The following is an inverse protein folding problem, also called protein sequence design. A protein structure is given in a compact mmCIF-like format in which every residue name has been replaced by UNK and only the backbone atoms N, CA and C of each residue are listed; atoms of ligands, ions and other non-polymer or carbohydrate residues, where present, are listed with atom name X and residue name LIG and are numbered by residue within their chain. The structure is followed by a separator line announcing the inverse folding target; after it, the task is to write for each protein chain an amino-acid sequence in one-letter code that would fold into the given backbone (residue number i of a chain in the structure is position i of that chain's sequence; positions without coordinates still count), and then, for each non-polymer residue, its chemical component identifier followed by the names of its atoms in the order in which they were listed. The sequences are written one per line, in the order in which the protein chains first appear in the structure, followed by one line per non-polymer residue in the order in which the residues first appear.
data_IF_926593984296
#
_entry.id   IF_926593984296
#
_cell.length_a   1.000
_cell.length_b   1.000
_cell.length_c   1.000
_cell.angle_alpha   90.00
_cell.angle_beta   90.00
_cell.angle_gamma   90.00
#
_symmetry.space_group_name_H-M   'P 1'
#
loop_
_entity.id
_entity.type
_entity.pdbx_description
1 polymer ?
#
# COMPACT_ATOMS: atom_id res chain seq x y z
N UNK A 1 -22.58 -17.01 -28.33
CA UNK A 1 -20.93 -17.23 -27.57
C UNK A 1 -21.05 -15.30 -27.27
N UNK A 2 -20.82 -15.17 -26.00
CA UNK A 2 -20.62 -13.68 -25.95
C UNK A 2 -19.07 -13.22 -26.35
N UNK A 3 -19.39 -12.34 -27.16
CA UNK A 3 -18.16 -11.53 -28.37
C UNK A 3 -16.93 -11.45 -26.90
N UNK A 4 -15.89 -11.15 -27.42
CA UNK A 4 -14.56 -10.82 -26.73
C UNK A 4 -14.57 -9.33 -26.55
N UNK A 5 -15.15 -9.21 -25.04
CA UNK A 5 -14.66 -7.60 -24.61
C UNK A 5 -13.54 -7.20 -24.80
N UNK A 6 -14.00 -6.00 -25.98
CA UNK A 6 -12.72 -5.25 -25.94
C UNK A 6 -11.62 -4.49 -25.14
N UNK A 7 -10.41 -5.16 -25.16
CA UNK A 7 -9.79 -4.89 -24.15
C UNK A 7 -9.99 -3.31 -23.69
N UNK A 8 -10.07 -3.28 -22.59
CA UNK A 8 -10.05 -1.30 -22.62
C UNK A 8 -9.34 -0.46 -22.61
N UNK A 9 -9.85 0.61 -23.47
CA UNK A 9 -8.81 1.93 -24.24
C UNK A 9 -7.64 2.25 -22.86
N UNK A 10 -6.34 1.34 -22.42
CA UNK A 10 -6.11 2.42 -21.36
C UNK A 10 -4.75 3.63 -22.29
N UNK A 11 -5.67 4.97 -22.08
CA UNK A 11 -4.61 5.87 -22.48
C UNK A 11 -3.44 5.70 -21.68
N UNK A 12 -2.15 5.89 -22.61
CA UNK A 12 -0.50 5.88 -21.79
C UNK A 12 -0.08 7.68 -22.03
N UNK A 13 0.73 7.88 -20.39
CA UNK A 13 1.54 9.03 -21.08
C UNK A 13 2.45 8.90 -22.08
N UNK A 14 3.18 10.35 -22.44
CA UNK A 14 3.84 10.36 -23.80
C UNK A 14 5.61 10.12 -23.00
N UNK A 15 6.26 10.39 -22.17
CA UNK A 15 7.11 9.68 -21.37
C UNK A 15 6.52 9.53 -19.61
N UNK A 16 7.04 7.95 -19.46
CA UNK A 16 6.02 7.74 -18.51
C UNK A 16 7.64 7.86 -17.48
N UNK A 17 7.47 8.44 -16.09
CA UNK A 17 8.55 8.62 -15.03
C UNK A 17 8.64 6.91 -14.56
N UNK A 18 9.72 6.82 -13.40
CA UNK A 18 9.84 5.52 -13.57
C UNK A 18 9.16 4.99 -11.52
N UNK A 19 8.35 5.66 -11.75
CA UNK A 19 7.56 5.16 -10.58
C UNK A 19 6.13 4.97 -10.90
N UNK A 20 5.31 4.23 -10.72
CA UNK A 20 3.88 4.26 -11.02
C UNK A 20 3.10 4.34 -9.64
N UNK A 21 2.45 5.33 -9.58
CA UNK A 21 1.32 5.26 -8.95
C UNK A 21 -0.09 4.50 -8.67
N UNK A 22 -0.58 3.48 -8.01
CA UNK A 22 -1.85 3.04 -8.29
C UNK A 22 -2.28 3.60 -7.08
N UNK A 23 -3.80 3.95 -7.19
CA UNK A 23 -4.72 4.30 -6.63
C UNK A 23 -6.33 3.60 -7.24
N UNK A 24 -7.58 3.72 -6.70
CA UNK A 24 -8.90 3.36 -6.58
C UNK A 24 -9.99 3.90 -6.00
N UNK A 25 -11.07 4.22 -7.26
CA UNK A 25 -12.12 5.23 -6.26
C UNK A 25 -13.46 4.40 -6.81
N UNK A 26 -14.01 3.40 -6.07
CA UNK A 26 -15.33 3.37 -6.23
C UNK A 26 -16.43 3.30 -5.22
N UNK A 27 -17.44 4.36 -6.32
CA UNK A 27 -18.61 5.03 -5.08
C UNK A 27 -19.10 3.56 -4.42
N UNK A 28 -19.61 3.65 -2.63
CA UNK A 28 -19.89 2.98 -2.27
C UNK A 28 -20.93 3.36 -1.30
N UNK A 29 -22.08 2.19 -0.95
CA UNK A 29 -23.32 2.66 -0.44
C UNK A 29 -22.83 3.48 1.21
N UNK A 30 -22.68 3.33 1.72
CA UNK A 30 -21.97 3.92 3.18
C UNK A 30 -20.53 4.39 3.20
N UNK A 31 -20.03 5.68 3.17
CA UNK A 31 -18.73 6.18 3.42
C UNK A 31 -18.94 6.67 4.99
N UNK A 32 -17.56 6.84 5.52
CA UNK A 32 -17.03 7.90 7.08
C UNK A 32 -17.35 8.94 6.25
N UNK A 33 -16.90 9.24 5.24
CA UNK A 33 -16.49 11.28 5.07
C UNK A 33 -17.55 11.64 4.18
N UNK A 34 -18.35 12.93 3.85
CA UNK A 34 -19.02 13.35 2.88
C UNK A 34 -18.35 12.96 1.67
N UNK A 35 -18.78 13.12 0.61
CA UNK A 35 -18.73 12.89 -0.51
C UNK A 35 -17.43 14.02 -1.19
N UNK A 36 -17.48 15.29 -0.62
CA UNK A 36 -17.20 16.71 -0.97
C UNK A 36 -15.42 16.84 -0.05
N UNK A 37 -15.71 15.96 0.62
CA UNK A 37 -14.14 15.61 1.39
C UNK A 37 -12.82 14.73 0.68
N UNK A 38 -13.57 13.41 0.33
CA UNK A 38 -13.22 12.49 -0.49
C UNK A 38 -12.56 13.20 -1.92
N UNK A 39 -13.72 13.88 -2.63
CA UNK A 39 -13.42 15.04 -3.74
C UNK A 39 -12.12 15.66 -3.26
N UNK A 40 -11.97 16.49 -2.26
CA UNK A 40 -10.85 16.99 -1.91
C UNK A 40 -9.67 16.08 -1.66
N UNK A 41 -9.48 15.45 -1.21
CA UNK A 41 -8.62 14.33 -0.68
C UNK A 41 -7.79 14.04 -2.29
N UNK A 42 -9.15 13.09 -3.27
CA UNK A 42 -8.55 13.16 -4.61
C UNK A 42 -8.05 14.18 -5.27
N UNK A 43 -8.63 15.30 -4.94
CA UNK A 43 -7.99 16.97 -5.95
C UNK A 43 -6.60 16.94 -5.36
N UNK A 44 -6.17 16.80 -3.85
CA UNK A 44 -4.90 16.79 -3.42
C UNK A 44 -4.07 15.81 -4.56
N UNK A 45 -4.45 14.75 -4.45
CA UNK A 45 -3.88 13.82 -5.78
C UNK A 45 -3.51 13.21 -6.69
N UNK A 46 -4.78 14.04 -7.32
CA UNK A 46 -4.78 14.02 -8.58
C UNK A 46 -4.43 15.60 -9.66
N UNK A 47 -4.27 16.52 -9.00
CA UNK A 47 -3.84 17.73 -9.36
C UNK A 47 -2.58 18.13 -8.83
N UNK A 48 -1.84 17.38 -7.88
CA UNK A 48 -0.32 17.76 -7.56
C UNK A 48 0.48 17.18 -7.88
N UNK A 49 0.42 15.40 -7.82
CA UNK A 49 1.09 14.56 -8.39
C UNK A 49 1.63 13.81 -9.96
N UNK A 50 2.88 14.85 -10.28
CA UNK A 50 2.77 14.85 -11.69
C UNK A 50 3.25 13.94 -12.47
N UNK A 51 3.63 12.56 -11.28
CA UNK A 51 3.84 11.12 -12.27
C UNK A 51 3.32 10.39 -12.79
N UNK A 52 3.74 9.23 -13.31
CA UNK A 52 2.71 8.07 -13.55
C UNK A 52 1.49 7.80 -12.33
N UNK A 53 0.31 8.11 -12.59
CA UNK A 53 -0.69 7.35 -12.08
C UNK A 53 -1.69 6.35 -12.49
N UNK A 54 -1.95 5.18 -12.53
CA UNK A 54 -3.12 3.92 -12.86
C UNK A 54 -4.20 4.31 -11.48
N UNK A 55 -5.29 4.91 -12.05
CA UNK A 55 -6.09 4.29 -11.34
C UNK A 55 -7.66 3.44 -11.45
N UNK A 56 -7.87 2.84 -10.68
CA UNK A 56 -9.13 1.82 -10.78
C UNK A 56 -10.23 2.93 -10.71
N UNK A 57 -11.48 3.07 -11.39
CA UNK A 57 -12.82 3.62 -11.06
C UNK A 57 -13.75 2.65 -12.07
N UNK A 58 -14.89 3.52 -11.42
CA UNK A 58 -16.53 2.86 -12.42
C UNK A 58 -16.09 3.63 -13.32
N UNK A 59 -17.03 3.18 -14.78
CA UNK A 59 -17.28 4.05 -15.75
C UNK A 59 -17.96 5.53 -15.65
N UNK A 60 -18.63 5.64 -14.99
CA UNK A 60 -19.75 6.98 -14.99
C UNK A 60 -18.49 8.04 -13.80
N UNK A 61 -17.38 7.37 -13.39
CA UNK A 61 -16.58 8.17 -12.64
C UNK A 61 -15.30 8.74 -13.13
N UNK A 62 -15.83 8.09 -14.47
CA UNK A 62 -14.06 8.27 -15.65
C UNK A 62 -14.29 9.71 -15.97
N UNK A 63 -14.98 10.56 -16.24
CA UNK A 63 -15.13 11.79 -16.67
C UNK A 63 -15.01 12.95 -15.12
N UNK A 64 -15.69 12.41 -14.32
CA UNK A 64 -14.86 13.49 -13.09
C UNK A 64 -13.35 13.31 -12.58
N UNK A 65 -12.95 11.77 -12.52
CA UNK A 65 -11.48 11.54 -12.88
C UNK A 65 -10.41 12.25 -13.28
N UNK A 66 -10.75 12.05 -14.80
CA UNK A 66 -9.82 12.97 -15.84
C UNK A 66 -10.37 14.87 -15.61
N UNK A 67 -11.18 14.94 -15.38
CA UNK A 67 -11.27 16.64 -15.27
C UNK A 67 -10.99 17.47 -13.46
N UNK A 68 -10.37 16.50 -12.34
CA UNK A 68 -9.49 16.57 -11.29
C UNK A 68 -8.09 16.53 -11.80
N UNK A 69 -7.55 15.80 -12.63
CA UNK A 69 -6.35 15.28 -12.93
C UNK A 69 -5.84 16.43 -13.82
N UNK A 70 -6.68 17.08 -14.38
CA UNK A 70 -6.36 17.69 -15.86
C UNK A 70 -5.20 17.45 -16.85
N UNK A 71 -4.43 18.37 -17.52
CA UNK A 71 -3.35 17.94 -18.19
C UNK A 71 -2.74 16.88 -18.21
N UNK A 72 -2.76 16.23 -16.42
CA UNK A 72 -1.67 15.40 -16.21
C UNK A 72 -1.58 14.35 -16.57
N UNK A 73 -0.72 13.28 -16.71
CA UNK A 73 -0.82 11.58 -17.02
C UNK A 73 -1.66 11.20 -16.24
N UNK A 74 -2.24 10.12 -16.79
CA UNK A 74 -3.40 9.39 -16.16
C UNK A 74 -3.82 7.98 -17.07
N UNK A 75 -3.35 6.65 -16.26
CA UNK A 75 -3.93 5.26 -16.58
C UNK A 75 -5.36 5.36 -16.17
N UNK A 76 -6.48 5.85 -16.95
CA UNK A 76 -7.50 5.11 -16.38
C UNK A 76 -8.32 3.67 -16.42
N UNK A 77 -8.43 2.89 -15.53
CA UNK A 77 -9.36 1.45 -15.99
C UNK A 77 -10.64 1.26 -15.38
N UNK A 78 -11.23 1.40 -15.87
CA UNK A 78 -12.65 1.16 -15.79
C UNK A 78 -13.98 0.10 -16.41
N UNK A 79 -12.90 -0.77 -16.58
CA UNK A 79 -13.26 -2.17 -17.14
C UNK A 79 -14.28 -2.67 -15.74
N UNK A 80 -14.25 -2.46 -14.79
CA UNK A 80 -15.02 -2.83 -13.80
C UNK A 80 -16.32 -1.98 -12.83
N UNK A 81 -17.49 -2.20 -12.96
CA UNK A 81 -18.65 -1.28 -13.13
C UNK A 81 -18.63 -1.78 -11.47
N UNK A 82 -18.41 -2.32 -10.50
CA UNK A 82 -18.34 -2.09 -9.07
C UNK A 82 -17.03 -3.00 -8.74
N UNK A 83 -17.21 -2.91 -7.31
CA UNK A 83 -15.76 -3.65 -6.74
C UNK A 83 -16.16 -4.84 -6.27
N UNK A 84 -17.21 -5.57 -6.55
CA UNK A 84 -17.80 -6.87 -6.75
C UNK A 84 -17.52 -7.52 -7.80
N UNK A 85 -16.94 -6.64 -8.91
CA UNK A 85 -16.45 -7.36 -10.51
C UNK A 85 -14.70 -7.50 -10.58
N UNK A 86 -14.44 -7.31 -9.34
CA UNK A 86 -12.87 -7.29 -9.10
C UNK A 86 -12.19 -8.84 -9.43
N UNK A 87 -11.80 -9.38 -9.85
CA UNK A 87 -11.72 -10.82 -9.86
C UNK A 87 -11.36 -10.99 -8.47
N UNK A 88 -10.51 -11.00 -8.26
CA UNK A 88 -10.08 -11.63 -6.58
C UNK A 88 -11.18 -11.24 -5.73
N UNK A 89 -12.28 -10.78 -5.72
CA UNK A 89 -13.20 -10.55 -4.83
C UNK A 89 -14.28 -11.31 -5.16
N UNK A 90 -14.36 -11.55 -6.47
CA UNK A 90 -15.62 -12.00 -6.98
C UNK A 90 -15.03 -13.55 -6.17
N UNK A 91 -14.38 -14.12 -5.96
CA UNK A 91 -13.75 -15.53 -5.71
C UNK A 91 -14.17 -15.85 -4.25
N UNK A 92 -14.00 -14.02 -3.88
CA UNK A 92 -13.97 -14.54 -1.94
C UNK A 92 -15.28 -14.01 -1.83
N UNK A 93 -16.58 -13.63 -2.69
CA UNK A 93 -17.64 -13.35 -2.19
C UNK A 93 -18.58 -13.81 -1.39
N UNK A 94 -18.14 -15.19 -1.45
CA UNK A 94 -19.06 -15.77 -0.43
C UNK A 94 -18.34 -16.14 1.13
N UNK A 95 -16.89 -15.15 1.37
CA UNK A 95 -16.50 -15.24 2.60
C UNK A 95 -17.15 -14.16 3.23
N UNK A 96 -17.04 -12.68 2.21
CA UNK A 96 -17.39 -11.36 3.29
C UNK A 96 -18.51 -11.22 4.28
N UNK A 97 -19.72 -12.08 3.82
CA UNK A 97 -20.65 -12.36 5.14
C UNK A 97 -19.67 -12.58 6.59
N UNK A 98 -19.11 -13.50 6.19
CA UNK A 98 -18.43 -14.10 7.73
C UNK A 98 -17.43 -13.12 8.18
N UNK A 99 -16.38 -12.52 6.84
CA UNK A 99 -15.25 -11.85 7.26
C UNK A 99 -15.97 -10.12 7.92
N UNK A 100 -17.11 -9.56 7.39
CA UNK A 100 -17.48 -8.15 8.03
C UNK A 100 -18.91 -8.42 8.87
N UNK A 101 -19.33 -9.63 9.29
CA UNK A 101 -20.99 -9.36 10.19
C UNK A 101 -20.08 -8.78 11.43
N UNK A 102 -19.24 -9.39 11.78
CA UNK A 102 -18.95 -9.95 12.96
C UNK A 102 -17.30 -8.52 13.86
N UNK A 103 -17.04 -7.77 12.28
CA UNK A 103 -15.49 -7.37 12.73
C UNK A 103 -16.50 -5.77 13.24
N UNK A 104 -15.37 -5.36 13.96
CA UNK A 104 -15.34 -3.98 14.98
C UNK A 104 -15.45 -2.83 13.64
N UNK A 105 -14.85 -3.20 12.02
CA UNK A 105 -15.08 -2.26 11.28
C UNK A 105 -16.09 -2.05 10.72
N UNK A 106 -17.06 -3.80 10.41
CA UNK A 106 -18.41 -3.46 10.07
C UNK A 106 -19.70 -2.80 10.50
N UNK A 107 -19.34 -1.75 11.67
CA UNK A 107 -19.92 -0.93 12.52
C UNK A 107 -19.63 0.73 11.92
N UNK A 108 -18.33 0.59 11.33
CA UNK A 108 -17.97 1.55 10.85
C UNK A 108 -17.61 2.15 9.05
N UNK A 109 -17.55 1.09 8.24
CA UNK A 109 -17.27 0.90 6.89
C UNK A 109 -18.31 0.41 6.28
N UNK A 110 -18.89 0.77 5.05
CA UNK A 110 -19.67 -0.53 4.03
C UNK A 110 -18.50 -1.70 4.10
N UNK A 111 -19.31 -2.86 3.60
CA UNK A 111 -18.38 -4.17 3.08
C UNK A 111 -17.96 -3.74 1.78
N UNK A 112 -18.46 -3.03 1.16
CA UNK A 112 -17.36 -2.63 -0.03
C UNK A 112 -15.97 -2.12 0.11
N UNK A 113 -15.85 -1.76 1.35
CA UNK A 113 -14.67 -0.93 1.71
C UNK A 113 -14.01 -1.84 1.79
N UNK A 114 -14.04 -3.19 2.41
CA UNK A 114 -13.18 -3.96 2.84
C UNK A 114 -12.50 -5.03 1.83
N UNK A 115 -13.93 -4.92 1.01
CA UNK A 115 -13.34 -5.59 -0.68
C UNK A 115 -12.42 -4.63 -1.20
N UNK A 116 -12.74 -2.99 -1.16
CA UNK A 116 -11.45 -2.42 -1.89
C UNK A 116 -10.19 -2.96 -1.50
N UNK A 117 -10.19 -2.81 0.44
CA UNK A 117 -8.88 -2.83 1.09
C UNK A 117 -8.52 -4.45 0.89
N UNK A 118 -9.25 -5.24 0.88
CA UNK A 118 -8.81 -6.91 0.61
C UNK A 118 -7.75 -6.31 -1.06
N UNK A 119 -8.72 -5.29 -1.83
CA UNK A 119 -8.01 -6.50 -3.35
C UNK A 119 -6.50 -4.86 -4.05
N UNK A 120 -5.95 -4.86 -2.85
CA UNK A 120 -5.31 -3.69 -2.88
C UNK A 120 -4.18 -4.13 -3.47
N UNK A 121 -3.28 -5.36 -3.05
CA UNK A 121 -2.51 -5.93 -4.09
C UNK A 121 -3.05 -6.31 -4.98
N UNK A 122 -4.06 -6.80 -5.80
CA UNK A 122 -4.34 -7.41 -7.16
C UNK A 122 -4.25 -6.07 -7.80
N UNK A 123 -5.05 -4.92 -7.17
CA UNK A 123 -4.70 -4.12 -8.40
C UNK A 123 -3.45 -3.60 -8.90
N UNK A 124 -2.59 -3.18 -7.58
CA UNK A 124 -1.13 -2.94 -7.47
C UNK A 124 -0.60 -4.07 -8.92
N UNK A 125 -0.65 -5.37 -8.84
CA UNK A 125 -0.16 -5.59 -9.61
C UNK A 125 -0.73 -6.06 -11.43
N UNK A 126 -2.00 -5.70 -10.98
CA UNK A 126 -2.75 -5.69 -12.47
C UNK A 126 -2.05 -4.34 -13.22
N UNK A 127 -2.07 -3.20 -12.36
CA UNK A 127 -1.41 -2.12 -13.06
C UNK A 127 -0.45 -2.56 -13.70
N UNK A 128 0.65 -3.07 -12.88
CA UNK A 128 1.53 -3.35 -13.73
C UNK A 128 1.42 -4.27 -15.22
N UNK A 129 0.92 -5.43 -14.89
CA UNK A 129 0.34 -6.54 -16.26
C UNK A 129 0.02 -5.58 -16.93
N UNK A 130 -1.03 -4.12 -16.49
CA UNK A 130 -1.47 -3.75 -17.60
C UNK A 130 -0.51 -2.71 -18.35
N UNK A 131 -0.07 -2.73 -17.83
CA UNK A 131 1.21 -1.31 -18.28
C UNK A 131 2.62 -1.81 -19.01
N UNK A 132 2.72 -3.33 -18.23
CA UNK A 132 3.78 -3.87 -18.98
C UNK A 132 3.69 -4.88 -20.30
N UNK A 133 2.48 -5.28 -20.23
CA UNK A 133 2.02 -6.04 -21.46
C UNK A 133 1.00 -4.97 -22.43
N UNK A 134 0.59 -3.75 -22.17
CA UNK A 134 -0.01 -2.92 -22.90
C UNK A 134 0.98 -2.50 -23.68
N UNK A 135 2.15 -2.27 -23.62
CA UNK A 135 3.40 -1.93 -24.66
C UNK A 135 3.21 -3.04 -25.57
N UNK A 136 2.08 -3.33 -26.44
CA UNK A 136 2.10 -4.51 -27.48
C UNK A 136 3.25 -5.01 -28.24
N UNK A 137 3.15 -5.61 -28.69
CA UNK A 137 4.13 -6.17 -29.46
C UNK A 137 4.19 -5.01 -30.77
N UNK A 138 5.38 -4.63 -30.82
CA UNK A 138 5.86 -3.95 -32.23
C UNK A 138 6.54 -2.58 -31.25
N UNK A 139 6.55 -2.45 -30.32
CA UNK A 139 7.70 -1.59 -29.88
C UNK A 139 9.20 -2.19 -29.28
N UNK A 140 9.85 -2.35 -29.02
CA UNK A 140 11.09 -2.65 -28.16
C UNK A 140 12.06 -1.61 -27.69
N UNK A 141 11.25 -0.28 -28.03
CA UNK A 141 12.21 0.60 -27.35
C UNK A 141 11.55 1.69 -26.44
N UNK A 142 9.76 1.47 -26.18
CA UNK A 142 9.67 2.40 -25.02
C UNK A 142 8.34 0.83 -23.64
N UNK A 143 9.40 0.32 -23.71
CA UNK A 143 9.14 -0.75 -21.89
C UNK A 143 9.35 0.72 -21.27
N UNK A 144 8.92 1.61 -20.67
CA UNK A 144 9.19 2.30 -19.81
C UNK A 144 9.29 1.18 -18.70
N UNK A 145 10.60 0.99 -17.79
CA UNK A 145 11.05 0.32 -17.10
C UNK A 145 10.22 0.54 -15.69
N UNK A 146 9.21 1.02 -15.13
CA UNK A 146 8.95 1.12 -14.17
C UNK A 146 9.66 0.28 -12.83
N UNK A 147 10.68 1.13 -12.31
CA UNK A 147 11.40 1.05 -11.35
C UNK A 147 10.80 0.52 -10.05
N UNK A 148 9.67 0.90 -9.79
CA UNK A 148 9.14 0.85 -8.54
C UNK A 148 7.24 1.35 -8.92
N UNK A 149 6.49 0.84 -7.91
CA UNK A 149 4.89 0.75 -8.17
C UNK A 149 4.61 0.98 -6.81
N UNK A 150 3.59 1.99 -6.52
CA UNK A 150 2.80 1.91 -5.01
C UNK A 150 1.56 1.96 -5.13
N UNK A 151 0.95 1.37 -4.64
CA UNK A 151 -0.41 1.48 -3.66
C UNK A 151 -0.60 2.87 -3.05
N UNK A 152 -1.67 3.38 -3.18
CA UNK A 152 -1.76 4.93 -2.65
C UNK A 152 -2.93 5.16 -2.11
N UNK A 153 -3.64 4.69 -1.07
CA UNK A 153 -5.19 5.80 -1.01
C UNK A 153 -5.14 7.02 -1.23
N UNK A 154 -6.17 8.06 -1.77
CA UNK A 154 -6.00 8.97 -2.22
C UNK A 154 -6.34 9.66 -0.83
N UNK A 155 -6.52 9.34 0.39
CA UNK A 155 -6.74 9.84 1.65
C UNK A 155 -4.82 9.86 2.30
N UNK A 156 -4.18 9.39 1.47
CA UNK A 156 -2.78 9.76 1.34
C UNK A 156 -2.20 11.63 1.94
N UNK A 157 -3.38 11.88 0.79
CA UNK A 157 -3.14 13.52 0.65
C UNK A 157 -4.02 14.47 1.11
N UNK A 158 -4.28 13.92 2.18
CA UNK A 158 -5.64 15.06 3.09
C UNK A 158 -5.15 16.28 3.28
N UNK A 159 -3.97 16.41 3.27
CA UNK A 159 -3.58 17.90 3.99
C UNK A 159 -3.11 18.71 2.83
N UNK A 160 -3.18 19.56 2.55
CA UNK A 160 -2.60 20.83 1.32
C UNK A 160 -1.07 20.09 1.21
N UNK A 161 -0.43 19.30 0.66
CA UNK A 161 0.92 19.45 0.68
C UNK A 161 1.81 20.12 -0.24
N UNK A 162 2.31 20.20 -0.33
CA UNK A 162 3.96 20.93 -1.67
C UNK A 162 4.01 20.07 -2.70
N UNK A 163 4.33 18.70 -2.25
CA UNK A 163 4.76 17.47 -2.81
C UNK A 163 3.79 16.98 -4.16
N UNK A 164 4.77 17.30 -5.23
CA UNK A 164 4.19 17.28 -6.84
C UNK A 164 5.16 16.36 -7.34
N UNK A 165 6.50 16.23 -7.34
CA UNK A 165 7.08 15.37 -8.41
C UNK A 165 7.51 13.96 -6.87
N UNK A 166 6.60 13.53 -6.95
CA UNK A 166 6.31 12.40 -5.48
C UNK A 166 5.99 11.44 -6.13
N UNK A 167 6.41 10.25 -5.41
CA UNK A 167 7.95 9.94 -4.88
C UNK A 167 8.99 10.08 -5.39
N UNK A 168 10.14 10.68 -4.78
CA UNK A 168 11.33 10.90 -5.33
C UNK A 168 11.82 9.51 -5.33
N UNK A 169 12.37 9.72 -6.93
CA UNK A 169 13.25 8.35 -7.34
C UNK A 169 14.59 8.27 -6.71
N UNK A 170 15.48 9.18 -6.31
CA UNK A 170 16.79 9.50 -5.38
C UNK A 170 16.13 8.50 -4.00
N UNK A 171 15.72 9.41 -3.24
CA UNK A 171 15.06 9.03 -2.26
C UNK A 171 14.62 7.12 -2.21
N UNK A 172 13.89 6.72 -3.23
CA UNK A 172 13.83 5.60 -2.93
C UNK A 172 14.76 4.81 -3.52
N UNK A 173 15.76 5.15 -4.33
CA UNK A 173 17.17 4.38 -4.51
C UNK A 173 17.73 4.33 -3.28
N UNK A 174 17.75 5.26 -2.76
CA UNK A 174 18.27 5.07 -0.94
C UNK A 174 17.57 4.40 -0.26
N UNK A 175 16.63 4.29 0.13
CA UNK A 175 15.84 3.60 1.19
C UNK A 175 16.33 2.17 0.61
N UNK A 176 15.78 1.72 -0.77
CA UNK A 176 16.06 0.45 -1.47
C UNK A 176 17.99 -0.08 -1.13
N UNK A 177 18.53 0.90 -1.81
CA UNK A 177 20.43 -0.03 -1.29
C UNK A 177 20.62 -0.05 0.34
N UNK A 178 19.91 1.53 0.75
CA UNK A 178 20.23 0.79 2.32
C UNK A 178 19.40 -0.78 3.19
N UNK A 179 18.33 -0.91 2.17
CA UNK A 179 17.25 -1.89 2.92
C UNK A 179 17.72 -3.35 2.15
N UNK A 180 18.48 -3.17 1.04
CA UNK A 180 19.58 -4.53 0.42
C UNK A 180 20.68 -4.81 1.68
N UNK A 181 21.74 -3.76 1.76
CA UNK A 181 22.55 -3.73 2.76
C UNK A 181 21.91 -4.56 3.94
N UNK A 182 20.76 -4.07 4.65
CA UNK A 182 20.53 -4.41 6.17
C UNK A 182 19.52 -5.66 5.83
N UNK A 183 19.26 -5.93 4.85
CA UNK A 183 18.49 -7.18 5.05
C UNK A 183 19.37 -8.55 4.47
N UNK A 184 20.22 -8.47 3.60
CA UNK A 184 20.82 -9.07 2.58
C UNK A 184 20.42 -9.94 1.48
N UNK A 185 19.18 -8.96 1.19
CA UNK A 185 18.44 -9.38 -0.18
C UNK A 185 18.49 -8.25 -0.98
N UNK A 186 18.29 -9.02 -2.08
CA UNK A 186 18.70 -7.92 -3.82
C UNK A 186 17.19 -6.97 -3.59
N UNK A 187 17.80 -5.67 -3.71
CA UNK A 187 16.55 -5.13 -4.12
C UNK A 187 15.17 -5.10 -4.80
N UNK A 188 15.23 -5.99 -5.86
CA UNK A 188 14.15 -6.59 -6.31
C UNK A 188 13.40 -7.84 -5.49
N UNK A 189 13.56 -7.74 -4.44
CA UNK A 189 12.73 -9.05 -3.14
C UNK A 189 12.11 -8.19 -2.51
N UNK A 190 12.85 -6.64 -2.10
CA UNK A 190 12.16 -6.06 -0.81
C UNK A 190 10.99 -5.08 -1.46
N UNK A 191 9.79 -5.17 -0.30
CA UNK A 191 8.79 -4.20 -0.43
C UNK A 191 8.76 -3.39 0.87
N UNK A 192 8.29 -2.17 0.52
CA UNK A 192 8.37 -0.85 1.23
C UNK A 192 6.70 -0.82 2.02
N UNK A 193 6.37 -0.62 3.34
CA UNK A 193 5.11 -0.59 4.03
C UNK A 193 5.77 -0.10 4.81
N UNK A 194 5.36 1.48 5.60
CA UNK A 194 5.25 2.01 6.20
C UNK A 194 4.80 1.56 7.54
N UNK A 195 4.96 2.31 8.58
CA UNK A 195 4.96 1.61 10.65
C UNK A 195 4.47 2.94 11.11
N UNK A 196 2.83 2.87 11.51
CA UNK A 196 2.88 4.14 12.24
C UNK A 196 2.98 3.80 14.10
N UNK A 197 2.84 2.10 14.61
CA UNK A 197 2.78 1.69 15.68
C UNK A 197 4.08 0.69 16.18
N UNK A 198 4.46 0.63 17.10
CA UNK A 198 5.25 -0.48 17.92
C UNK A 198 4.10 -1.77 17.88
N UNK A 199 4.73 -2.67 17.21
CA UNK A 199 4.21 -4.38 17.25
C UNK A 199 4.10 -4.53 18.83
N UNK A 200 2.59 -4.75 19.16
CA UNK A 200 2.30 -5.33 20.58
C UNK A 200 2.67 -6.08 21.12
N UNK A 201 3.41 -6.28 22.65
CA UNK A 201 4.03 -6.89 22.96
C UNK A 201 3.49 -8.88 22.90
N UNK A 202 1.72 -9.20 23.19
CA UNK A 202 1.36 -10.07 23.29
C UNK A 202 1.91 -11.29 21.87
N UNK A 203 2.54 -10.49 21.22
CA UNK A 203 2.58 -11.17 19.27
C UNK A 203 4.48 -11.71 19.44
N UNK A 204 4.73 -11.24 20.37
CA UNK A 204 6.20 -11.69 20.49
C UNK A 204 6.43 -13.01 19.89
N UNK A 205 5.59 -13.74 20.86
CA UNK A 205 5.56 -15.56 20.13
C UNK A 205 4.34 -16.08 19.48
N UNK A 206 3.94 -15.02 18.39
CA UNK A 206 2.66 -15.29 17.34
C UNK A 206 3.27 -16.48 16.27
N UNK A 207 2.60 -17.34 16.17
CA UNK A 207 2.68 -18.34 15.07
C UNK A 207 1.26 -18.11 14.21
N UNK A 208 2.12 -18.47 12.55
CA UNK A 208 0.56 -18.57 11.60
C UNK A 208 -0.60 -18.95 12.14
N UNK A 209 -1.12 -20.09 12.62
CA UNK A 209 -2.11 -20.82 13.29
C UNK A 209 -2.72 -20.30 14.02
N UNK A 210 -2.43 -18.78 14.80
CA UNK A 210 -2.94 -17.79 15.52
C UNK A 210 -3.44 -16.95 14.82
N UNK A 211 -3.95 -17.39 13.24
CA UNK A 211 -4.38 -16.14 12.45
C UNK A 211 -3.88 -14.77 12.00
N UNK A 212 -4.54 -13.59 11.37
CA UNK A 212 -4.37 -12.30 11.45
C UNK A 212 -3.49 -11.84 12.69
N UNK A 213 -2.30 -10.75 12.56
CA UNK A 213 -2.47 -9.77 13.74
C UNK A 213 -3.21 -8.57 13.63
N UNK A 214 -4.56 -8.65 14.02
CA UNK A 214 -5.12 -7.43 13.66
C UNK A 214 -6.30 -6.92 15.09
N UNK A 215 -6.77 -5.70 15.06
CA UNK A 215 -7.48 -4.97 15.65
C UNK A 215 -6.46 -3.94 16.41
N UNK A 216 -6.66 -3.75 17.43
CA UNK A 216 -5.79 -2.26 18.43
C UNK A 216 -4.17 -2.63 17.99
N UNK A 217 -3.77 -3.82 17.78
CA UNK A 217 -2.25 -4.34 17.59
C UNK A 217 -1.70 -3.85 15.70
N UNK A 218 -2.60 -3.93 15.51
CA UNK A 218 -2.01 -3.61 13.68
C UNK A 218 -0.84 -2.39 13.75
N UNK A 219 0.23 -2.74 12.78
CA UNK A 219 1.12 -1.46 13.09
C UNK A 219 1.43 -1.41 11.74
N UNK A 220 1.12 -1.78 10.64
CA UNK A 220 1.47 -0.86 9.43
C UNK A 220 -0.07 -0.16 8.82
N UNK A 221 0.98 0.81 8.07
CA UNK A 221 -0.18 1.67 7.75
C UNK A 221 -1.42 1.43 6.92
N UNK A 222 -1.23 0.05 6.19
CA UNK A 222 -1.93 -0.39 5.14
C UNK A 222 -2.95 0.90 3.58
N UNK A 223 -2.53 2.21 4.00
CA UNK A 223 -2.66 3.35 3.08
C UNK A 223 -1.67 3.36 1.75
N UNK A 224 -0.54 3.01 2.18
CA UNK A 224 1.14 2.94 1.41
C UNK A 224 1.48 1.80 1.63
N UNK A 225 2.42 1.23 -0.01
CA UNK A 225 2.58 0.30 0.18
C UNK A 225 3.45 -0.49 -1.42
N UNK A 226 4.57 -0.63 -1.32
CA UNK A 226 5.14 -1.07 -2.85
C UNK A 226 6.52 -1.27 -2.90
N UNK A 227 7.18 -1.61 -4.16
CA UNK A 227 8.52 -2.12 -4.63
C UNK A 227 8.82 -1.85 -5.67
N UNK A 228 9.80 -2.85 -6.08
CA UNK A 228 9.91 -3.35 -7.35
C UNK A 228 9.19 -4.40 -8.07
N UNK A 229 9.06 -4.34 -9.33
CA UNK A 229 8.13 -4.99 -10.23
C UNK A 229 7.99 -6.06 -9.57
N UNK A 230 9.15 -7.26 -9.08
CA UNK A 230 8.91 -8.99 -8.81
C UNK A 230 8.67 -9.11 -7.40
N UNK A 231 9.06 -7.59 -6.52
CA UNK A 231 8.89 -7.63 -5.14
C UNK A 231 6.90 -7.71 -5.23
N UNK A 232 6.22 -6.83 -5.30
CA UNK A 232 4.78 -6.85 -5.97
C UNK A 232 4.26 -7.94 -6.05
N UNK A 233 4.90 -8.85 -7.26
CA UNK A 233 4.05 -9.98 -7.42
C UNK A 233 4.19 -11.07 -6.38
N UNK A 234 5.58 -11.07 -5.87
CA UNK A 234 5.91 -12.24 -5.00
C UNK A 234 4.45 -11.39 -3.40
N UNK A 235 4.65 -10.60 -3.72
CA UNK A 235 4.12 -9.88 -2.33
C UNK A 235 2.23 -10.24 -2.49
N UNK A 236 2.14 -10.29 -3.72
CA UNK A 236 0.07 -10.33 -4.05
C UNK A 236 -0.35 -11.67 -3.86
N UNK A 237 1.02 -12.68 -4.52
CA UNK A 237 0.85 -13.96 -4.38
C UNK A 237 1.12 -14.28 -3.12
N UNK A 238 1.72 -14.23 -2.20
CA UNK A 238 1.70 -14.55 -0.47
C UNK A 238 0.62 -13.92 0.36
N UNK A 239 -0.14 -12.66 -0.17
CA UNK A 239 -0.93 -11.91 0.76
C UNK A 239 -2.24 -12.80 0.24
N UNK A 240 -2.39 -12.96 -1.04
CA UNK A 240 -3.90 -13.85 -0.54
C UNK A 240 -3.58 -15.21 -0.70
N UNK A 241 -2.29 -16.07 -0.38
CA UNK A 241 -2.51 -17.49 -0.13
C UNK A 241 -2.75 -17.55 1.20
N UNK A 242 -2.25 -16.11 2.45
CA UNK A 242 -2.25 -16.15 3.54
C UNK A 242 -3.38 -16.13 3.72
N UNK A 243 -4.34 -14.74 3.28
CA UNK A 243 -5.68 -14.89 3.56
C UNK A 243 -6.22 -16.05 3.25
N UNK A 244 -6.24 -16.48 2.24
CA UNK A 244 -7.34 -18.43 2.07
C UNK A 244 -6.31 -19.12 2.88
N UNK A 245 -5.26 -19.17 3.28
CA UNK A 245 -5.06 -20.37 4.37
C UNK A 245 -6.11 -19.78 5.72
N UNK A 246 -5.84 -18.31 6.22
CA UNK A 246 -6.86 -17.97 7.69
C UNK A 246 -7.98 -18.39 7.34
N UNK A 247 -8.69 -17.94 5.94
CA UNK A 247 -9.92 -18.52 5.89
C UNK A 247 -10.15 -19.99 6.02
N UNK A 248 -9.76 -20.83 5.41
CA UNK A 248 -9.79 -22.42 5.66
C UNK A 248 -9.60 -22.89 7.04
N UNK A 249 -8.58 -21.93 8.22
CA UNK A 249 -8.42 -22.35 9.25
C UNK A 249 -10.22 -21.82 10.00
N UNK A 250 -10.85 -21.32 9.47
CA UNK A 250 -11.61 -20.68 10.15
C UNK A 250 -11.26 -19.27 11.31
N UNK A 251 -10.24 -18.85 10.46
CA UNK A 251 -9.86 -17.33 11.86
C UNK A 251 -10.75 -15.95 10.92
N UNK A 252 -11.45 -15.21 11.46
CA UNK A 252 -12.17 -14.47 11.41
C UNK A 252 -11.00 -13.10 10.99
N UNK A 253 -11.53 -12.51 9.29
CA UNK A 253 -10.72 -11.63 9.42
C UNK A 253 -10.87 -9.92 9.53
N UNK A 254 -10.53 -9.52 10.35
CA UNK A 254 -11.05 -8.10 10.46
C UNK A 254 -10.62 -6.95 9.30
N UNK A 255 -9.35 -7.16 8.84
CA UNK A 255 -8.75 -5.87 8.00
C UNK A 255 -8.18 -6.96 7.10
N UNK A 256 -7.22 -6.15 6.35
CA UNK A 256 -6.52 -6.58 5.10
C UNK A 256 -4.77 -6.25 5.74
N UNK A 257 -5.02 -5.26 6.91
CA UNK A 257 -3.80 -4.63 7.57
C UNK A 257 -3.30 -6.07 8.49
N UNK A 258 -4.09 -7.01 9.55
CA UNK A 258 -4.30 -7.84 9.94
C UNK A 258 -3.15 -9.17 9.11
N UNK A 259 -3.65 -9.39 7.65
CA UNK A 259 -2.77 -10.44 7.03
C UNK A 259 -1.86 -9.80 6.58
N UNK A 260 -1.34 -8.35 6.29
CA UNK A 260 -0.41 -7.60 5.98
C UNK A 260 1.01 -7.52 7.47
N UNK A 261 0.22 -7.65 8.26
CA UNK A 261 0.91 -8.02 9.47
C UNK A 261 1.60 -9.53 9.68
N UNK A 262 0.81 -10.37 9.36
CA UNK A 262 1.31 -11.42 9.79
C UNK A 262 2.26 -11.89 8.17
N UNK A 263 2.39 -11.55 7.40
CA UNK A 263 3.23 -12.01 6.56
C UNK A 263 4.56 -10.94 6.75
N UNK A 264 4.28 -9.74 6.99
CA UNK A 264 5.82 -9.09 7.28
C UNK A 264 6.52 -9.94 8.71
N UNK A 265 5.62 -10.52 9.72
CA UNK A 265 6.13 -11.62 10.76
C UNK A 265 7.03 -12.59 10.02
N UNK A 266 6.29 -13.53 9.47
CA UNK A 266 6.83 -14.59 8.42
C UNK A 266 8.13 -14.05 7.79
N UNK A 267 8.19 -13.03 7.00
CA UNK A 267 9.18 -12.84 6.20
C UNK A 267 9.56 -11.16 6.15
N UNK A 268 10.01 -11.12 7.70
CA UNK A 268 10.45 -10.08 8.32
C UNK A 268 11.70 -9.18 7.46
N UNK A 269 12.57 -10.25 6.79
CA UNK A 269 13.29 -9.67 5.83
C UNK A 269 13.15 -9.35 4.48
N UNK A 270 12.12 -9.67 3.99
CA UNK A 270 11.52 -8.84 2.89
C UNK A 270 10.93 -7.94 2.76
N UNK A 271 10.59 -6.78 4.16
CA UNK A 271 10.36 -5.75 4.52
C UNK A 271 11.11 -4.41 4.78
N UNK A 272 11.44 -3.24 4.23
CA UNK A 272 11.89 -2.24 4.63
C UNK A 272 10.61 -1.09 4.94
N UNK A 273 11.12 -0.47 5.78
CA UNK A 273 9.80 0.71 6.47
C UNK A 273 10.24 1.94 7.14
N UNK A 274 9.57 2.76 7.50
CA UNK A 274 9.58 4.15 7.95
C UNK A 274 8.96 3.67 9.17
N UNK A 275 9.52 4.01 10.34
CA UNK A 275 8.64 4.14 11.35
C UNK A 275 9.16 5.91 12.55
N UNK A 276 7.79 5.97 12.26
CA UNK A 276 7.70 7.43 12.48
C UNK A 276 7.55 8.10 13.98
N UNK A 277 7.42 6.82 14.80
CA UNK A 277 7.51 6.41 16.42
C UNK A 277 8.35 5.54 16.94
N UNK A 278 9.45 5.37 16.11
CA UNK A 278 10.54 4.51 16.48
C UNK A 278 11.20 5.11 17.51
N UNK A 279 10.75 4.32 18.82
CA UNK A 279 11.13 4.38 20.19
C UNK A 279 12.83 5.00 20.42
N UNK A 280 13.48 4.11 19.65
CA UNK A 280 14.80 4.54 19.97
C UNK A 280 15.51 5.68 19.24
N UNK A 281 14.73 6.66 18.39
CA UNK A 281 15.17 7.81 17.42
C UNK A 281 15.09 8.98 18.04
N UNK A 282 14.42 9.50 19.01
CA UNK A 282 13.73 10.41 20.28
C UNK A 282 12.88 10.31 21.21
N UNK A 283 12.43 11.17 22.05
CA UNK A 283 11.29 11.42 23.08
C UNK A 283 10.56 10.75 22.06
N UNK A 284 9.36 10.11 21.86
CA UNK A 284 8.06 9.88 21.64
C UNK A 284 7.01 11.11 21.91
N UNK A 285 6.67 12.34 21.57
CA UNK A 285 5.73 12.62 21.47
C UNK A 285 4.40 12.18 20.68
N UNK A 286 2.87 11.60 21.86
CA UNK A 286 2.13 11.15 21.17
C UNK A 286 1.58 11.57 20.38
N UNK A 287 1.48 12.96 19.97
CA UNK A 287 0.71 13.50 18.87
C UNK A 287 1.67 13.87 17.43
N UNK A 288 2.83 13.86 17.63
CA UNK A 288 3.71 13.95 16.47
C UNK A 288 4.67 13.41 15.90
N UNK A 289 5.32 11.78 16.90
CA UNK A 289 6.19 11.17 17.10
C UNK A 289 7.43 11.79 17.23
N UNK A 290 8.56 10.68 16.96
CA UNK A 290 9.72 10.92 17.21
C UNK A 290 10.71 12.28 16.57
N UNK A 291 10.26 12.47 14.96
CA UNK A 291 11.10 13.17 14.26
C UNK A 291 10.50 15.11 14.19
N UNK A 292 9.98 15.66 14.55
CA UNK A 292 9.39 16.67 15.29
C UNK A 292 7.91 16.91 14.33
N UNK A 293 7.11 18.00 14.15
CA UNK A 293 6.00 18.83 13.48
C UNK A 293 5.75 18.09 12.26
N UNK A 294 4.98 16.53 11.78
CA UNK A 294 5.24 15.85 10.65
C UNK A 294 3.74 15.80 9.89
N UNK A 295 2.98 17.34 9.87
CA UNK A 295 1.65 16.21 10.02
C UNK A 295 0.90 14.92 10.84
N UNK A 296 0.22 14.77 10.27
CA UNK A 296 -0.64 13.64 10.68
C UNK A 296 0.36 12.67 10.61
N UNK A 297 1.19 11.84 11.96
CA UNK A 297 2.14 10.62 11.92
C UNK A 297 1.54 9.20 11.01
N UNK A 298 0.52 9.17 10.60
CA UNK A 298 -0.34 8.15 10.02
C UNK A 298 0.04 8.74 8.23
N UNK A 299 0.67 9.88 7.74
CA UNK A 299 0.93 9.55 6.60
C UNK A 299 2.58 10.51 6.24
N UNK A 300 3.22 10.05 7.28
CA UNK A 300 4.72 10.60 7.43
C UNK A 300 5.81 9.82 6.23
N UNK A 301 5.33 9.04 5.83
CA UNK A 301 5.68 8.27 4.38
C UNK A 301 5.97 9.29 3.15
N UNK A 302 4.62 10.04 3.28
CA UNK A 302 4.67 11.20 2.16
C UNK A 302 5.77 12.17 2.34
N UNK A 303 5.88 12.73 3.90
CA UNK A 303 7.43 13.78 4.03
C UNK A 303 8.73 12.71 3.80
N UNK A 304 8.59 11.44 4.01
CA UNK A 304 10.15 10.73 3.99
C UNK A 304 10.58 10.24 2.64
N UNK A 305 9.37 10.73 1.80
CA UNK A 305 9.62 9.89 0.71
C UNK A 305 9.86 11.00 -1.16
N UNK A 306 9.10 12.58 -0.07
CA UNK A 306 9.75 13.24 -1.06
C UNK A 306 10.96 13.78 -1.52
N UNK A 307 10.93 14.63 -2.65
CA UNK A 307 12.43 15.40 -2.55
C UNK A 307 12.84 16.09 -1.38
N UNK A 308 14.46 16.52 -1.67
CA UNK A 308 14.70 17.68 -0.80
C UNK A 308 13.96 18.30 -0.19
N UNK A 309 14.21 19.83 -1.43
CA UNK A 309 13.65 20.78 -1.47
C UNK A 309 11.83 20.74 -0.78
N UNK A 310 11.47 19.98 -1.64
CA UNK A 310 10.13 19.68 -1.49
C UNK A 310 9.76 19.37 0.37
N UNK A 311 10.64 18.86 0.75
CA UNK A 311 10.62 18.44 2.58
C UNK A 311 10.98 19.88 3.35
N UNK A 312 11.74 20.69 2.65
CA UNK A 312 11.88 22.24 3.24
C UNK A 312 10.84 22.91 3.06
N UNK A 313 10.52 22.89 1.74
CA UNK A 313 8.79 23.80 1.88
C UNK A 313 7.37 23.55 2.44
N UNK A 314 8.03 21.91 2.80
CA UNK A 314 6.56 21.93 3.47
C UNK A 314 6.59 22.09 4.99
N UNK A 315 7.94 21.58 5.38
CA UNK A 315 8.44 22.27 6.65
C UNK A 315 7.79 24.10 7.24
N UNK A 316 8.50 24.69 5.88
CA UNK A 316 7.76 25.83 6.23
C UNK A 316 6.47 26.44 6.10
N UNK A 317 5.77 25.31 5.12
CA UNK A 317 4.44 25.49 5.06
C UNK A 317 3.40 25.10 6.27
N UNK A 318 4.14 24.06 6.92
CA UNK A 318 3.79 23.49 8.11
C UNK A 318 3.82 24.71 9.50
N UNK A 319 4.66 25.38 9.11
CA UNK A 319 4.97 26.26 9.83
C UNK A 319 4.34 27.62 10.25
N UNK A 320 3.93 28.16 8.91
CA UNK A 320 3.71 29.11 8.62
C UNK A 320 2.23 29.23 8.55
N UNK A 321 1.41 27.88 8.60
CA UNK A 321 0.06 27.93 8.94
C UNK A 321 -0.42 28.52 10.28
N UNK A 322 -0.98 30.31 9.83
CA UNK A 322 -1.33 30.98 10.77
C UNK A 322 -2.10 31.13 11.73
N UNK A 323 -3.39 30.12 11.63
CA UNK A 323 -4.29 29.73 12.39
C UNK A 323 -4.44 28.53 12.80
N UNK A 324 -3.13 28.63 14.40
CA UNK A 324 -2.67 27.82 15.29
C UNK A 324 -3.04 27.87 16.53
N UNK A 325 -3.29 27.68 17.28
CA UNK A 325 -3.86 27.97 18.59
C UNK A 325 -2.22 27.97 19.54
N UNK A 326 -1.37 27.55 18.73
CA UNK A 326 -0.15 27.12 19.65
C UNK A 326 1.19 28.24 18.86
N UNK A 327 0.57 28.92 18.50
CA UNK A 327 1.60 30.24 17.44
C UNK A 327 2.76 30.94 18.00
N UNK A 328 2.53 31.29 19.57
CA UNK A 328 3.86 31.36 20.35
C UNK A 328 4.89 30.52 20.68
N UNK A 329 4.36 29.09 20.15
CA UNK A 329 5.77 28.20 20.23
C UNK A 329 6.72 27.72 18.95
N UNK A 330 7.54 27.95 18.74
CA UNK A 330 8.48 27.52 17.60
C UNK A 330 8.25 25.68 17.62
N UNK A 331 7.86 24.87 16.60
CA UNK A 331 7.72 23.71 16.11
C UNK A 331 9.06 23.49 15.89
N UNK A 332 9.36 22.23 16.02
CA UNK A 332 10.87 21.84 15.62
C UNK A 332 10.20 21.23 14.52
N UNK A 333 10.71 21.50 13.32
CA UNK A 333 10.83 21.04 11.99
C UNK A 333 10.61 19.72 11.83
N UNK A 334 10.33 19.22 11.12
CA UNK A 334 9.55 17.79 10.55
C UNK A 334 11.19 16.81 10.10
N UNK A 335 11.96 16.33 10.70
CA UNK A 335 13.07 15.65 10.78
C UNK A 335 12.59 14.22 10.03
N UNK A 336 13.73 13.64 8.75
CA UNK A 336 13.80 12.77 8.28
C UNK A 336 14.33 11.03 8.76
N UNK A 337 13.77 10.51 9.15
CA UNK A 337 13.97 8.94 9.66
C UNK A 337 14.59 8.12 8.52
N UNK A 338 15.39 7.44 9.33
CA UNK A 338 16.45 6.07 8.78
C UNK A 338 15.49 5.06 8.30
N UNK A 339 15.68 4.83 6.81
CA UNK A 339 15.12 3.31 6.35
C UNK A 339 15.03 2.19 7.41
N UNK A 340 14.27 1.74 8.11
CA UNK A 340 14.62 0.26 8.82
C UNK A 340 14.28 -0.90 7.81
N UNK A 341 14.79 -2.14 8.65
CA UNK A 341 13.70 -3.57 8.07
C UNK A 341 12.84 -3.69 9.45
N UNK A 342 11.74 -4.43 8.69
CA UNK A 342 10.54 -5.42 9.53
C UNK A 342 11.22 -5.72 10.68
N UNK A 343 12.66 -6.54 9.93
CA UNK A 343 13.05 -7.21 11.23
C UNK A 343 13.62 -6.41 12.54
N UNK A 344 14.10 -5.33 12.32
CA UNK A 344 14.59 -4.13 13.21
C UNK A 344 13.84 -3.58 14.05
N UNK A 345 12.81 -3.55 13.40
CA UNK A 345 11.10 -2.87 14.34
C UNK A 345 10.81 -4.13 15.16
N UNK A 346 10.87 -5.51 14.58
CA UNK A 346 10.29 -6.59 15.44
C UNK A 346 11.74 -6.81 16.50
N UNK A 347 12.53 -6.38 16.39
CA UNK A 347 13.68 -7.01 17.16
C UNK A 347 14.15 -5.88 18.61
N UNK A 348 13.69 -4.90 18.09
CA UNK A 348 13.85 -3.40 19.35
C UNK A 348 12.58 -3.96 19.98
N UNK A 349 11.37 -4.25 19.69
CA UNK A 349 10.01 -4.58 19.96
C UNK A 349 9.94 -5.81 21.24
N UNK A 350 10.56 -7.08 20.85
CA UNK A 350 10.95 -7.95 21.51
C UNK A 350 12.32 -8.69 22.08
N UNK A 351 13.15 -7.72 21.67
CA UNK A 351 14.60 -8.53 21.98
C UNK A 351 14.87 -8.68 20.56
N UNK A 352 16.57 -8.44 20.93
CA UNK A 352 17.67 -8.63 19.61
C UNK A 352 17.52 -10.01 19.35
N UNK A 353 17.24 -11.01 19.75
CA UNK A 353 17.11 -12.36 19.84
C UNK A 353 15.73 -12.98 19.04
N UNK A 354 14.81 -12.03 19.04
CA UNK A 354 13.84 -12.30 18.57
C UNK A 354 14.10 -13.04 16.48
N UNK A 355 13.30 -14.08 16.57
CA UNK A 355 13.29 -14.80 15.27
C UNK A 355 11.82 -14.87 14.52
N UNK A 356 11.82 -14.62 12.88
CA UNK A 356 10.74 -14.83 12.68
C UNK A 356 10.04 -16.03 13.00
N UNK A 357 8.77 -16.37 13.03
CA UNK A 357 7.99 -17.48 12.87
C UNK A 357 8.02 -18.23 11.45
N UNK A 358 8.36 -19.73 11.45
CA UNK A 358 8.38 -20.50 9.91
C UNK A 358 6.92 -20.03 9.21
N UNK A 359 7.07 -19.69 8.25
CA UNK A 359 6.04 -19.90 7.62
C UNK A 359 4.97 -21.00 7.39
N UNK A 360 3.88 -21.97 7.19
CA UNK A 360 3.43 -22.53 7.44
C UNK A 360 3.99 -23.70 5.86
N UNK A 361 4.37 -22.46 4.73
CA UNK A 361 4.38 -23.39 3.53
C UNK A 361 6.13 -23.03 3.35
N UNK A 362 6.85 -23.74 3.04
CA UNK A 362 8.46 -23.23 2.38
C UNK A 362 8.35 -22.40 1.57
N UNK A 363 9.18 -21.44 1.46
CA UNK A 363 9.57 -20.61 0.16
C UNK A 363 9.80 -21.56 -0.67
N UNK A 364 8.84 -21.72 -1.61
CA UNK A 364 9.54 -22.60 -2.96
C UNK A 364 9.93 -21.85 -3.93
N UNK A 365 11.14 -21.77 -4.44
CA UNK A 365 11.58 -20.67 -5.24
C UNK A 365 11.04 -20.85 -5.89
N UNK A 366 10.12 -20.19 -6.73
CA UNK A 366 9.36 -20.23 -7.77
C UNK A 366 9.83 -20.18 -9.15
N UNK A 367 10.31 -21.11 -10.10
CA UNK A 367 10.66 -20.98 -11.65
C UNK A 367 9.75 -19.83 -11.90
N UNK A 368 9.54 -19.04 -12.79
CA UNK A 368 9.81 -17.69 -13.53
C UNK A 368 8.45 -17.72 -14.25
N UNK A 369 7.38 -19.01 -14.60
CA UNK A 369 6.49 -19.06 -15.53
C UNK A 369 5.14 -18.55 -14.87
N UNK A 370 4.91 -17.17 -14.96
CA UNK A 370 3.77 -17.14 -14.38
C UNK A 370 2.61 -17.17 -14.91
N UNK A 371 2.18 -18.05 -16.35
CA UNK A 371 1.05 -18.58 -16.42
C UNK A 371 0.30 -19.43 -15.98
N UNK A 372 0.59 -20.01 -14.32
CA UNK A 372 -0.15 -20.90 -13.95
C UNK A 372 -0.61 -20.46 -12.65
N UNK A 373 -1.13 -19.55 -12.60
CA UNK A 373 -2.16 -18.88 -11.55
C UNK A 373 -3.45 -19.22 -11.61
N UNK A 374 -3.75 -20.39 -12.26
CA UNK A 374 -5.15 -20.94 -11.80
C UNK A 374 -5.13 -21.56 -10.68
N UNK A 375 -6.23 -20.86 -10.00
CA UNK A 375 -6.57 -21.46 -8.74
C UNK A 375 -6.91 -23.02 -8.50
N UNK A 376 -5.80 -23.93 -9.07
CA UNK A 376 -6.57 -25.62 -8.69
C UNK A 376 -6.64 -25.51 -7.33
N UNK A 377 -7.93 -26.07 -7.43
CA UNK A 377 -8.04 -26.91 -5.91
C UNK A 377 -7.82 -28.18 -6.05
N UNK A 378 -6.81 -28.25 -5.52
CA UNK A 378 -6.59 -29.87 -5.34
C UNK A 378 -7.21 -30.40 -4.20
N UNK A 379 -8.17 -30.75 -3.97
CA UNK A 379 -8.94 -31.05 -2.65
C UNK A 379 -7.95 -33.04 -2.74
N UNK A 380 -6.99 -32.21 -1.36
CA UNK A 380 -6.69 -33.65 -1.08
C UNK A 380 -7.86 -34.30 -0.22
N UNK A 381 -8.21 -35.20 -0.88
CA UNK A 381 -9.08 -36.50 0.03
C UNK A 381 -8.18 -37.15 0.85
N UNK A 382 -8.19 -36.77 2.13
CA UNK A 382 -7.29 -37.96 3.18
C UNK A 382 -8.47 -38.86 3.57
N UNK A 383 -8.02 -40.34 3.05
CA UNK A 383 -9.14 -41.36 2.78
C UNK A 383 -8.39 -42.04 4.19
#
# INVERSE_FOLDING_TARGET
MPQPTKLPTVHAPADPAPVLLVTAFYPISRSRYPQHQYQSWMRHLLSRVTGSLYMFTTPDMAESIRSLRGSLPIYLNTSYASVHDIPVIKDLLHEFPGLYTKSREAQRFAAEMSMIRTAKPWFLSEALRHVIKGGGGALSNMTAEYRYAFWMDAGGMRENSIFSDWPSVDRLDYVWEMGSKSTGMESQDLMFVPVDRQPAQRFRYWQPSRGPIQGASEFSEGTFFGGPPQAIYWWTEIFYKTLKEFLIAGHLIESERGITNAVMFMHATRFITVYNRDPTAYPTHNRHGSYGYCGDPWYYFTFFLAHEGEREEQNVLWNDAHWRWDFWRKRRYCRMARPLTIKDVLRRTYGSHWTPPTPPIPNQTFDDDPKDMKLTQKATVVS
#
